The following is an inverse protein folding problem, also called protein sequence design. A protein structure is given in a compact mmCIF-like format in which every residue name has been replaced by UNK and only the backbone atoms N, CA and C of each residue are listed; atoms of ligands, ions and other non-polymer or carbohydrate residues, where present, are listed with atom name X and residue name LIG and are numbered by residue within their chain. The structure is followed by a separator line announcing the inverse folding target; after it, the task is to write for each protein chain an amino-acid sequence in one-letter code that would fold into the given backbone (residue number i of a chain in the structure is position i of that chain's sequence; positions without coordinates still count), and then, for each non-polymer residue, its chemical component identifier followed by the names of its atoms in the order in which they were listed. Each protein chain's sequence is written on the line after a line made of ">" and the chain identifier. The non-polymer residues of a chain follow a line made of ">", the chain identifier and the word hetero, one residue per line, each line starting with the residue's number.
data_IF_566603324580
#
_entry.id   IF_566603324580
#
_cell.length_a   1.000
_cell.length_b   1.000
_cell.length_c   1.000
_cell.angle_alpha   90.00
_cell.angle_beta   90.00
_cell.angle_gamma   90.00
#
_symmetry.space_group_name_H-M   'P 1'
#
loop_
_entity.id
_entity.type
_entity.pdbx_description
1 polymer ?
#
# COMPACT_ATOMS: atom_id res chain seq x y z
N UNK A 1 -20.64 39.32 -1.68
CA UNK A 1 -19.72 38.37 -0.29
C UNK A 1 -20.99 36.98 -0.97
N UNK A 2 -19.65 36.22 -1.62
CA UNK A 2 -20.53 34.28 -2.21
C UNK A 2 -19.89 33.54 -1.01
N UNK A 3 -20.38 33.14 -0.66
CA UNK A 3 -20.57 31.85 0.56
C UNK A 3 -20.41 30.63 0.05
N UNK A 4 -20.07 29.41 0.15
CA UNK A 4 -20.07 28.53 -0.12
C UNK A 4 -21.48 27.48 0.20
N UNK A 5 -22.15 26.81 -0.39
CA UNK A 5 -23.49 26.50 -0.58
C UNK A 5 -23.56 24.80 -0.07
N UNK A 6 -22.27 24.33 0.53
CA UNK A 6 -21.73 23.04 1.15
C UNK A 6 -21.28 23.12 2.40
N UNK A 7 -20.40 24.39 2.80
CA UNK A 7 -19.93 24.56 4.04
C UNK A 7 -19.83 25.81 4.42
N UNK A 8 -20.68 26.77 4.36
CA UNK A 8 -20.83 28.45 4.34
C UNK A 8 -19.82 29.23 4.79
N UNK A 9 -18.96 28.64 4.35
CA UNK A 9 -17.06 29.68 4.34
C UNK A 9 -17.44 30.92 3.19
N UNK A 10 -16.76 31.82 3.49
CA UNK A 10 -16.85 33.11 2.74
C UNK A 10 -15.95 32.68 1.08
N UNK A 11 -16.48 32.70 -0.03
CA UNK A 11 -15.54 32.49 -1.01
C UNK A 11 -15.08 33.75 -1.95
N UNK A 12 -14.36 34.03 -1.87
CA UNK A 12 -13.12 34.77 -2.75
C UNK A 12 -13.19 35.60 -4.31
N UNK A 13 -14.82 34.33 -4.89
CA UNK A 13 -14.33 34.28 -5.94
C UNK A 13 -13.41 33.68 -6.70
N UNK A 14 -13.26 32.35 -6.28
CA UNK A 14 -12.83 30.88 -6.82
C UNK A 14 -13.42 30.22 -7.49
N UNK A 15 -13.01 29.34 -8.54
CA UNK A 15 -14.29 28.50 -8.61
C UNK A 15 -14.31 27.39 -8.04
N UNK A 16 -13.88 27.50 -7.05
CA UNK A 16 -13.69 26.01 -5.72
C UNK A 16 -13.76 26.70 -4.29
N UNK A 17 -14.19 25.96 -3.48
CA UNK A 17 -14.39 26.47 -1.87
C UNK A 17 -13.19 26.41 -1.89
N UNK A 18 -11.87 27.11 -1.16
CA UNK A 18 -10.52 26.87 -0.62
C UNK A 18 -11.01 25.74 0.99
N UNK A 19 -12.00 25.69 1.58
CA UNK A 19 -12.38 25.11 2.63
C UNK A 19 -12.97 23.64 2.50
N UNK A 20 -13.48 23.41 1.24
CA UNK A 20 -14.12 21.83 1.44
C UNK A 20 -14.06 21.85 -0.40
N UNK A 21 -13.18 22.37 -0.84
CA UNK A 21 -13.36 21.84 -2.62
C UNK A 21 -14.72 21.75 -3.45
N UNK A 22 -15.92 22.08 -2.89
CA UNK A 22 -17.23 22.20 -3.69
C UNK A 22 -16.91 23.42 -4.78
N UNK A 23 -17.06 23.24 -6.08
CA UNK A 23 -17.91 24.00 -6.98
C UNK A 23 -18.51 25.31 -6.45
N UNK A 24 -17.79 26.22 -6.79
CA UNK A 24 -18.44 27.51 -5.97
C UNK A 24 -19.67 28.26 -7.38
N UNK A 25 -21.17 28.35 -6.76
CA UNK A 25 -22.32 28.15 -7.07
C UNK A 25 -22.14 29.20 -8.62
N UNK A 26 -21.91 29.35 -9.40
CA UNK A 26 -22.08 30.78 -10.40
C UNK A 26 -20.51 30.19 -11.54
N UNK A 27 -20.05 29.43 -11.00
CA UNK A 27 -18.45 28.85 -12.01
C UNK A 27 -19.65 28.52 -12.90
N UNK A 28 -19.29 28.89 -14.67
CA UNK A 28 -19.50 28.22 -15.37
C UNK A 28 -18.81 26.72 -15.80
N UNK A 29 -19.92 25.87 -15.71
CA UNK A 29 -19.59 24.47 -15.92
C UNK A 29 -18.45 24.27 -17.31
N UNK A 30 -17.69 23.43 -16.48
CA UNK A 30 -16.30 23.26 -17.73
C UNK A 30 -17.30 22.01 -19.09
N UNK A 31 -17.22 23.18 -20.44
CA UNK A 31 -17.74 23.06 -21.48
C UNK A 31 -17.52 21.69 -21.61
N UNK A 32 -18.42 20.23 -21.86
CA UNK A 32 -17.71 18.85 -22.15
C UNK A 32 -17.30 19.08 -23.65
N UNK A 33 -16.37 18.09 -23.20
CA UNK A 33 -15.44 18.49 -25.20
C UNK A 33 -13.70 18.69 -24.96
N UNK A 34 -13.45 19.51 -24.36
CA UNK A 34 -12.38 20.20 -24.30
C UNK A 34 -11.14 19.48 -24.10
N UNK A 35 -10.77 18.52 -24.44
CA UNK A 35 -9.16 17.66 -24.09
C UNK A 35 -8.20 18.69 -24.71
N UNK A 36 -7.48 19.13 -23.81
CA UNK A 36 -6.74 20.15 -24.36
C UNK A 36 -5.70 19.16 -24.99
N UNK A 37 -5.21 19.65 -26.60
CA UNK A 37 -3.99 19.01 -27.26
C UNK A 37 -3.22 18.63 -26.03
N UNK A 38 -2.26 17.24 -26.30
CA UNK A 38 -1.46 16.39 -25.27
C UNK A 38 -0.72 16.69 -26.59
N UNK A 39 0.56 17.95 -25.87
CA UNK A 39 2.01 18.15 -26.10
C UNK A 39 2.62 16.93 -25.42
N UNK A 40 3.13 16.34 -26.62
CA UNK A 40 4.02 14.94 -26.05
C UNK A 40 5.30 15.80 -25.17
N UNK A 41 5.83 15.16 -24.06
CA UNK A 41 6.91 16.27 -23.59
C UNK A 41 8.50 15.67 -24.77
N UNK A 42 9.39 16.43 -24.71
CA UNK A 42 10.31 16.27 -25.49
C UNK A 42 10.85 14.85 -25.16
N UNK A 43 11.71 14.21 -26.48
CA UNK A 43 12.43 13.47 -26.35
C UNK A 43 13.52 13.48 -25.68
N UNK A 44 13.78 12.55 -24.66
CA UNK A 44 14.91 12.57 -24.00
C UNK A 44 14.11 12.49 -21.96
N UNK A 45 12.97 12.79 -21.76
CA UNK A 45 12.91 12.32 -20.61
C UNK A 45 11.77 11.14 -20.16
N UNK A 46 12.19 10.34 -20.19
CA UNK A 46 11.86 8.88 -19.87
C UNK A 46 10.87 8.99 -18.42
N UNK A 47 9.33 8.91 -18.16
CA UNK A 47 8.48 8.86 -17.11
C UNK A 47 9.96 8.24 -16.09
N UNK A 48 10.25 8.82 -15.18
CA UNK A 48 10.50 8.34 -13.80
C UNK A 48 9.26 7.99 -13.33
N UNK A 49 8.89 6.35 -12.97
CA UNK A 49 8.31 5.93 -12.39
C UNK A 49 8.47 6.20 -10.80
N UNK A 50 8.97 7.50 -10.21
CA UNK A 50 8.86 7.79 -9.24
C UNK A 50 7.49 8.42 -8.99
N UNK A 51 7.31 7.60 -7.62
CA UNK A 51 5.88 7.99 -7.01
C UNK A 51 6.48 8.96 -6.25
N UNK A 52 5.93 10.25 -7.05
CA UNK A 52 6.16 11.64 -6.58
C UNK A 52 6.41 11.47 -4.86
N UNK A 53 6.81 12.06 -3.97
CA UNK A 53 6.80 11.77 -2.84
C UNK A 53 5.34 12.60 -2.01
N UNK A 54 4.26 12.21 -1.71
CA UNK A 54 2.73 12.70 -1.18
C UNK A 54 3.04 13.23 -0.04
N UNK A 55 3.71 14.34 -0.33
CA UNK A 55 3.03 15.32 0.93
C UNK A 55 1.84 15.25 1.59
N UNK A 56 1.70 14.69 2.84
CA UNK A 56 0.60 14.13 3.47
C UNK A 56 -0.44 15.61 3.32
N UNK A 57 -1.92 15.69 2.84
CA UNK A 57 -2.35 17.01 2.62
C UNK A 57 -2.40 17.11 4.28
N UNK A 58 -2.07 18.43 4.50
CA UNK A 58 -2.33 18.89 6.16
C UNK A 58 -3.66 18.56 6.97
N UNK A 59 -3.36 17.60 7.79
CA UNK A 59 -4.13 17.27 8.80
C UNK A 59 -5.23 17.81 9.24
N UNK A 60 -6.48 18.05 8.84
CA UNK A 60 -7.72 19.29 8.54
C UNK A 60 -7.90 19.38 10.19
N UNK A 61 -8.29 19.87 10.98
CA UNK A 61 -8.84 19.86 12.12
C UNK A 61 -9.78 19.23 12.39
N UNK A 62 -9.45 17.75 13.33
CA UNK A 62 -10.34 16.79 12.79
C UNK A 62 -9.80 15.21 12.85
N UNK A 63 -8.55 15.51 12.69
CA UNK A 63 -7.61 14.31 12.83
C UNK A 63 -7.69 13.85 13.83
N UNK A 64 -8.85 12.85 14.05
CA UNK A 64 -8.78 11.90 15.19
C UNK A 64 -7.50 11.02 15.70
N UNK A 65 -7.20 11.56 17.17
CA UNK A 65 -5.64 11.10 17.72
C UNK A 65 -5.45 9.27 17.42
N UNK A 66 -5.30 9.31 15.84
CA UNK A 66 -4.59 7.60 15.37
C UNK A 66 -2.94 7.72 15.64
N UNK A 67 -2.42 6.45 15.07
CA UNK A 67 -1.34 7.33 14.77
C UNK A 67 -0.97 6.83 13.44
N UNK A 68 0.40 7.58 13.51
CA UNK A 68 0.79 8.02 12.09
C UNK A 68 0.79 7.12 10.69
N UNK A 69 0.49 7.77 9.45
CA UNK A 69 0.47 7.11 8.91
C UNK A 69 1.35 5.71 8.53
N UNK A 70 2.45 6.23 8.58
CA UNK A 70 3.94 5.25 8.44
C UNK A 70 3.83 4.05 9.65
N UNK A 71 4.00 4.75 10.95
CA UNK A 71 3.61 3.59 11.86
C UNK A 71 2.94 2.41 11.89
N UNK A 72 1.45 3.10 11.61
CA UNK A 72 0.02 2.13 11.33
C UNK A 72 0.50 1.05 9.42
N UNK A 73 0.91 1.84 8.86
CA UNK A 73 1.45 0.97 7.73
C UNK A 73 2.66 0.03 8.66
N UNK A 74 3.85 0.72 9.49
CA UNK A 74 4.46 -0.48 9.65
C UNK A 74 4.14 -1.76 10.26
N UNK A 75 2.86 -1.77 11.37
CA UNK A 75 2.20 -2.21 12.37
C UNK A 75 0.93 -3.40 11.42
N UNK A 76 0.80 -3.24 10.02
CA UNK A 76 0.45 -4.04 9.46
C UNK A 76 1.28 -5.07 9.12
N UNK A 77 2.60 -4.87 9.07
CA UNK A 77 3.39 -6.58 9.06
C UNK A 77 3.71 -7.38 10.14
N UNK A 78 3.75 -6.32 11.70
CA UNK A 78 4.50 -6.98 12.75
C UNK A 78 3.62 -7.90 12.97
N UNK A 79 2.30 -8.46 12.63
CA UNK A 79 1.46 -9.74 12.88
C UNK A 79 1.18 -10.43 11.68
N UNK A 80 1.83 -9.94 10.77
CA UNK A 80 1.34 -10.13 9.56
C UNK A 80 -0.13 -10.22 9.08
N UNK A 81 -0.87 -11.64 9.22
CA UNK A 81 -2.14 -11.77 8.56
C UNK A 81 -3.19 -10.85 9.53
N UNK A 82 -2.62 -11.28 10.98
CA UNK A 82 -3.72 -10.45 12.10
C UNK A 82 -3.50 -9.66 11.87
N UNK A 83 -2.32 -8.70 12.34
CA UNK A 83 -2.63 -7.14 12.00
C UNK A 83 -2.94 -6.53 10.70
N UNK A 84 -2.51 -7.04 9.90
CA UNK A 84 -3.72 -6.34 8.21
C UNK A 84 -4.94 -6.54 8.53
N UNK A 85 -5.51 -7.87 8.66
CA UNK A 85 -7.13 -7.94 9.15
C UNK A 85 -7.49 -6.87 10.09
N UNK A 86 -6.82 -6.39 10.91
CA UNK A 86 -6.89 -5.55 12.00
C UNK A 86 -7.43 -4.26 11.61
N UNK A 87 -6.13 -3.98 10.89
CA UNK A 87 -6.15 -2.19 9.93
C UNK A 87 -7.15 -2.34 8.89
N UNK A 88 -7.49 -3.37 8.11
CA UNK A 88 -8.75 -3.08 7.24
C UNK A 88 -10.09 -3.12 7.99
N UNK A 89 -10.02 -3.48 9.25
CA UNK A 89 -11.76 -3.35 10.27
C UNK A 89 -11.68 -2.42 10.81
N UNK A 90 -10.55 -1.27 11.31
CA UNK A 90 -10.46 -0.56 12.35
C UNK A 90 -10.41 0.73 11.98
N UNK A 91 -11.60 1.47 12.34
CA UNK A 91 -11.35 2.95 12.18
C UNK A 91 -10.62 3.62 12.88
N UNK A 92 -9.94 5.17 12.29
CA UNK A 92 -10.22 5.27 11.39
C UNK A 92 -9.06 5.03 10.30
N UNK A 93 -8.46 3.92 10.34
CA UNK A 93 -7.03 3.40 9.60
C UNK A 93 -7.58 2.87 8.40
N UNK A 94 -8.89 2.01 7.88
CA UNK A 94 -9.92 1.64 7.32
C UNK A 94 -9.60 2.53 6.43
N UNK A 95 -9.98 3.77 6.10
CA UNK A 95 -10.39 4.64 5.34
C UNK A 95 -9.04 5.44 4.19
N UNK A 96 -7.89 4.92 5.31
CA UNK A 96 -6.75 5.80 4.85
C UNK A 96 -6.16 4.26 3.32
N UNK A 97 -6.16 5.19 2.13
CA UNK A 97 -5.91 4.44 1.03
C UNK A 97 -4.14 3.63 1.32
N UNK A 98 -3.12 4.30 1.65
CA UNK A 98 -1.86 3.60 2.19
C UNK A 98 -1.88 2.60 2.99
N UNK A 99 -2.57 2.80 3.86
CA UNK A 99 -2.85 1.87 5.42
C UNK A 99 -3.28 0.45 4.73
N UNK A 100 -4.57 1.03 3.44
CA UNK A 100 -4.97 -0.80 3.24
C UNK A 100 -4.35 -1.30 2.43
N UNK A 101 -3.48 -0.49 1.58
CA UNK A 101 -2.35 -0.90 0.83
C UNK A 101 -1.39 -2.01 1.22
N UNK A 102 -0.75 -1.20 2.74
CA UNK A 102 0.17 -2.20 3.47
C UNK A 102 -0.55 -3.25 4.15
N UNK A 103 -1.85 -3.28 4.73
CA UNK A 103 -2.77 -4.26 5.03
C UNK A 103 -2.71 -5.22 3.65
N UNK A 104 -3.19 -4.89 2.74
CA UNK A 104 -3.54 -5.98 2.01
C UNK A 104 -2.36 -6.60 1.18
N UNK A 105 -1.11 -6.24 0.80
CA UNK A 105 0.03 -6.40 0.72
C UNK A 105 0.53 -7.38 1.87
N UNK A 106 0.72 -6.63 3.24
CA UNK A 106 0.91 -7.62 4.35
C UNK A 106 0.21 -8.91 4.52
N UNK A 107 -0.79 -9.19 4.03
CA UNK A 107 -1.67 -10.30 3.98
C UNK A 107 -1.85 -11.38 3.07
N UNK A 108 -1.04 -10.63 1.85
CA UNK A 108 -0.81 -11.45 0.52
C UNK A 108 0.36 -12.48 0.44
N UNK A 109 0.86 -11.25 1.55
CA UNK A 109 2.67 -11.85 1.48
C UNK A 109 2.85 -12.75 2.37
N UNK A 110 2.11 -12.82 3.28
CA UNK A 110 1.74 -14.01 4.56
C UNK A 110 1.18 -15.08 3.78
N UNK A 111 0.50 -15.25 3.32
CA UNK A 111 -0.35 -15.85 2.91
C UNK A 111 0.09 -17.02 1.71
N UNK A 112 0.97 -15.93 1.30
CA UNK A 112 1.60 -16.66 -0.39
C UNK A 112 3.15 -17.66 0.40
N UNK A 113 3.56 -16.98 1.55
CA UNK A 113 4.22 -17.31 2.28
C UNK A 113 4.11 -18.82 2.90
N UNK A 114 3.03 -19.17 3.65
CA UNK A 114 2.74 -19.93 3.95
C UNK A 114 2.22 -20.93 3.23
N UNK A 115 1.81 -20.57 1.91
CA UNK A 115 1.55 -21.94 0.61
C UNK A 115 2.96 -22.24 0.11
N UNK A 116 4.06 -21.45 -0.15
CA UNK A 116 5.36 -21.42 -0.41
C UNK A 116 6.12 -22.62 0.41
N UNK A 117 6.00 -22.08 2.00
CA UNK A 117 6.47 -23.13 2.87
C UNK A 117 6.34 -24.58 2.47
N UNK A 118 4.81 -24.36 2.91
CA UNK A 118 4.15 -25.67 3.34
C UNK A 118 4.36 -26.87 1.70
N UNK A 119 4.18 -25.99 0.68
CA UNK A 119 4.68 -26.60 -0.87
C UNK A 119 6.36 -26.96 -0.21
N UNK A 120 7.14 -26.60 0.00
CA UNK A 120 8.11 -26.72 0.05
C UNK A 120 8.54 -27.84 0.69
N UNK A 121 8.25 -28.07 1.95
CA UNK A 121 8.46 -28.69 2.66
C UNK A 121 7.41 -30.24 2.24
N UNK A 122 6.55 -29.91 1.24
CA UNK A 122 5.79 -31.44 1.24
C UNK A 122 7.02 -32.00 0.25
N UNK A 123 7.46 -31.12 -0.70
CA UNK A 123 8.45 -31.47 -1.55
C UNK A 123 9.70 -32.32 -1.28
N UNK A 124 10.18 -31.71 -0.20
CA UNK A 124 11.70 -31.72 0.91
C UNK A 124 11.62 -33.42 1.34
N UNK A 125 10.08 -34.01 2.03
CA UNK A 125 9.47 -34.75 2.92
C UNK A 125 10.02 -35.92 1.87
N UNK A 126 8.95 -35.52 0.55
CA UNK A 126 8.53 -36.82 -0.29
C UNK A 126 10.28 -37.50 -0.58
N UNK A 127 10.81 -36.11 -1.23
CA UNK A 127 12.36 -36.92 -1.53
C UNK A 127 13.18 -37.27 -0.72
N UNK A 128 13.05 -36.77 1.06
CA UNK A 128 13.80 -37.39 1.78
C UNK A 128 13.78 -39.50 2.49
N UNK A 129 12.29 -39.20 1.54
CA UNK A 129 12.33 -41.22 1.99
C UNK A 129 12.74 -41.81 0.94
N UNK A 130 13.87 -42.57 2.03
CA UNK A 130 14.55 -43.58 1.11
C UNK A 130 16.21 -43.62 2.30
N UNK A 131 17.33 -44.98 1.35
CA UNK A 131 18.24 -44.99 1.54
C UNK A 131 19.23 -43.34 2.04
N UNK A 132 19.20 -42.50 1.67
CA UNK A 132 19.82 -41.25 1.61
C UNK A 132 18.99 -40.73 2.33
N UNK A 133 18.14 -40.59 3.48
CA UNK A 133 17.62 -39.64 3.98
C UNK A 133 18.23 -38.70 4.96
N UNK A 134 18.98 -39.17 5.53
CA UNK A 134 19.85 -38.16 6.46
C UNK A 134 20.57 -37.63 5.89
N UNK A 135 21.22 -37.44 4.45
CA UNK A 135 21.55 -36.36 3.68
C UNK A 135 20.98 -35.59 3.33
N UNK A 136 19.70 -35.85 2.63
CA UNK A 136 18.82 -34.71 2.32
C UNK A 136 17.92 -34.58 3.23
N UNK A 137 17.94 -34.82 4.73
CA UNK A 137 17.36 -34.28 5.87
C UNK A 137 18.43 -33.05 6.03
N UNK A 138 19.88 -32.96 6.25
CA UNK A 138 20.88 -32.13 6.53
C UNK A 138 20.35 -30.98 5.20
N UNK A 139 20.80 -31.55 3.71
CA UNK A 139 20.30 -30.35 2.55
C UNK A 139 19.03 -29.64 2.74
N UNK A 140 18.04 -30.27 3.05
CA UNK A 140 16.38 -29.49 3.28
C UNK A 140 16.81 -29.00 4.45
N UNK A 141 17.07 -28.79 6.01
CA UNK A 141 17.23 -28.03 6.51
C UNK A 141 17.97 -26.86 6.15
N UNK A 142 19.46 -26.62 5.58
CA UNK A 142 20.16 -25.84 4.74
C UNK A 142 19.24 -24.77 4.28
N UNK A 143 18.90 -25.65 3.38
CA UNK A 143 17.64 -25.09 2.18
C UNK A 143 16.70 -24.05 3.01
N UNK A 144 16.14 -24.69 4.00
CA UNK A 144 14.93 -24.02 4.80
C UNK A 144 15.79 -23.12 5.44
N UNK A 145 16.76 -23.15 6.27
CA UNK A 145 17.55 -21.83 6.85
C UNK A 145 18.00 -21.01 5.59
N UNK A 146 18.38 -21.11 4.57
CA UNK A 146 18.41 -19.70 3.87
C UNK A 146 17.35 -19.50 3.54
N UNK A 147 16.56 -20.13 2.77
CA UNK A 147 15.07 -19.64 2.28
C UNK A 147 14.33 -18.20 3.22
N UNK A 148 14.50 -19.40 4.79
CA UNK A 148 13.27 -18.81 6.27
C UNK A 148 14.34 -17.72 6.53
N UNK A 149 15.36 -17.00 6.78
CA UNK A 149 16.22 -16.07 6.61
C UNK A 149 15.98 -15.01 5.49
N UNK A 150 16.00 -15.40 4.53
CA UNK A 150 15.79 -14.58 3.71
C UNK A 150 14.52 -13.76 3.24
N UNK A 151 13.89 -14.68 3.34
CA UNK A 151 12.09 -14.10 3.62
C UNK A 151 11.86 -13.43 4.80
N UNK A 152 12.43 -13.81 5.97
CA UNK A 152 12.52 -12.95 6.91
C UNK A 152 12.97 -11.45 6.93
N UNK A 153 14.40 -11.35 6.21
CA UNK A 153 14.75 -10.01 6.07
C UNK A 153 14.05 -9.33 5.11
N UNK A 154 13.40 -10.08 4.42
CA UNK A 154 12.56 -9.57 2.92
C UNK A 154 10.98 -8.69 4.32
N UNK A 155 10.63 -9.76 4.99
CA UNK A 155 9.29 -9.13 6.40
C UNK A 155 10.29 -7.41 6.89
N UNK A 156 11.48 -7.77 7.09
CA UNK A 156 11.71 -6.57 8.25
C UNK A 156 12.39 -5.35 7.10
N UNK A 157 12.30 -5.49 6.10
CA UNK A 157 12.76 -4.49 5.00
C UNK A 157 11.65 -3.94 4.31
N UNK A 158 10.50 -4.83 4.03
CA UNK A 158 9.04 -4.58 3.69
C UNK A 158 8.59 -3.41 5.34
N UNK A 159 8.70 -3.99 6.23
CA UNK A 159 8.31 -3.50 7.65
C UNK A 159 8.80 -1.14 7.77
N UNK A 160 10.51 -1.80 7.58
CA UNK A 160 10.52 -0.80 7.23
C UNK A 160 10.73 0.45 6.13
N UNK A 161 10.29 0.24 4.99
CA UNK A 161 9.94 0.52 3.68
C UNK A 161 8.76 1.38 4.27
N UNK A 162 7.63 0.92 4.63
CA UNK A 162 6.67 1.32 5.08
C UNK A 162 6.83 2.04 6.47
N UNK A 163 8.04 2.11 6.79
CA UNK A 163 7.80 3.21 8.22
C UNK A 163 8.18 4.52 7.37
N UNK A 164 9.48 4.36 6.38
CA UNK A 164 9.85 5.69 6.49
C UNK A 164 8.86 5.81 5.19
N UNK A 165 7.57 6.04 5.08
CA UNK A 165 6.61 6.01 3.65
C UNK A 165 7.27 5.78 2.13
N UNK A 166 7.96 4.85 1.53
CA UNK A 166 8.58 4.66 1.15
C UNK A 166 8.19 3.30 0.22
N UNK A 167 7.02 3.14 -0.08
CA UNK A 167 6.20 1.44 0.27
C UNK A 167 6.78 0.64 -1.19
N UNK A 168 7.28 -0.26 -1.07
CA UNK A 168 7.80 -1.33 -1.85
C UNK A 168 6.58 -1.80 -2.54
N UNK A 169 6.55 -1.47 -3.50
CA UNK A 169 5.33 -2.61 -4.38
C UNK A 169 6.26 -3.76 -5.11
N UNK A 170 6.19 -4.85 -4.11
CA UNK A 170 6.24 -6.57 -4.65
C UNK A 170 5.49 -6.66 -6.39
N UNK A 171 6.56 -7.41 -6.92
CA UNK A 171 6.26 -7.43 -8.30
C UNK A 171 4.63 -8.46 -8.76
N UNK A 172 4.54 -9.64 -7.80
CA UNK A 172 3.05 -10.23 -8.65
C UNK A 172 2.34 -9.26 -7.16
N UNK A 173 2.63 -9.29 -6.00
CA UNK A 173 1.64 -9.14 -5.00
C UNK A 173 1.12 -7.73 -4.97
N UNK A 174 1.52 -6.89 -5.06
CA UNK A 174 1.71 -5.16 -4.93
C UNK A 174 0.89 -4.83 -6.21
N UNK A 175 0.52 -4.81 -6.97
CA UNK A 175 -0.58 -4.79 -8.22
C UNK A 175 -1.90 -5.29 -7.43
N UNK A 176 -1.83 -6.42 -7.13
CA UNK A 176 -3.12 -7.00 -6.49
C UNK A 176 -3.28 -6.11 -4.81
N UNK A 177 -2.91 -6.25 -4.11
CA UNK A 177 -2.65 -5.05 -3.07
C UNK A 177 -2.96 -3.68 -3.28
N UNK A 178 -2.33 -3.33 -4.47
CA UNK A 178 -3.12 -1.79 -5.04
C UNK A 178 -4.55 -1.43 -5.20
N UNK A 179 -5.14 -2.90 -6.14
CA UNK A 179 -6.48 -2.64 -6.92
C UNK A 179 -7.37 -2.74 -5.30
N UNK A 180 -6.66 -3.97 -4.71
CA UNK A 180 -7.74 -3.73 -3.74
C UNK A 180 -7.88 -2.82 -2.83
N UNK A 181 -7.07 -2.27 -2.55
CA UNK A 181 -7.00 -0.51 -1.24
C UNK A 181 -7.75 0.38 -2.48
N UNK A 182 -7.53 0.44 -3.39
CA UNK A 182 -8.48 1.14 -4.22
C UNK A 182 -10.34 1.07 -4.57
N UNK A 183 -10.19 0.07 -3.97
CA UNK A 183 -12.16 -0.75 -4.11
C UNK A 183 -12.44 -0.42 -2.98
N UNK A 184 -11.90 -0.35 -1.67
CA UNK A 184 -12.66 -0.23 -0.71
C UNK A 184 -12.57 1.67 -0.09
#
# INVERSE_FOLDING_TARGET
>A
MAFCANCGTETAGGAFCPKCGAAAAGAPAPAPGGYAPYTPPPPGQAPAGGYAPHTPPPAGPGAAAGMDENVAGALCYVVGLVTGIVFLVLQPYNQNRTIRFHAFQSIFYHVAWIIFWFGLHLVLVTLGFGLLGALFGLLSMLISLVIGFGGFLLWLFLMWRAYNNNPLVLPIIGPIAQQQAAKM
#
